data_IF_683602886209
#
_entry.id   IF_683602886209
#
_cell.length_a   1.000
_cell.length_b   1.000
_cell.length_c   1.000
_cell.angle_alpha   90.00
_cell.angle_beta   90.00
_cell.angle_gamma   90.00
#
_symmetry.space_group_name_H-M   'P 1'
#
loop_
_entity.id
_entity.type
_entity.pdbx_description
1 polymer ?
#
# COMPACT_ATOMS: atom_id res chain seq x y z
N UNK A 1 8.61 10.63 5.93
CA UNK A 1 8.57 9.54 5.48
C UNK A 1 7.43 9.03 6.80
N UNK A 2 7.03 8.27 6.89
CA UNK A 2 5.67 8.06 7.60
C UNK A 2 6.11 6.62 8.38
N UNK A 3 6.02 6.34 9.48
CA UNK A 3 6.16 5.37 9.72
C UNK A 3 4.39 4.37 9.93
N UNK A 4 4.19 3.00 9.87
CA UNK A 4 3.92 2.35 10.17
C UNK A 4 2.31 2.81 10.77
N UNK A 5 2.39 3.49 12.48
CA UNK A 5 1.39 3.54 13.22
C UNK A 5 0.75 4.97 12.68
N UNK A 6 1.86 5.65 12.61
CA UNK A 6 1.73 7.63 11.96
C UNK A 6 0.50 7.28 11.04
N UNK A 7 1.07 6.17 9.67
CA UNK A 7 0.01 6.52 8.34
C UNK A 7 -1.09 5.47 8.68
N UNK A 8 -1.10 4.44 9.63
CA UNK A 8 -2.27 3.82 9.99
C UNK A 8 -3.33 4.88 10.55
N UNK A 9 -3.32 5.78 11.39
CA UNK A 9 -3.71 6.73 12.15
C UNK A 9 -4.30 7.68 11.02
N UNK A 10 -3.44 8.66 10.43
CA UNK A 10 -3.91 9.02 9.21
C UNK A 10 -4.74 8.57 8.65
N UNK A 11 -4.63 7.10 7.90
CA UNK A 11 -5.92 6.65 6.80
C UNK A 11 -7.03 6.53 7.85
N UNK A 12 -7.14 6.12 9.08
CA UNK A 12 -8.30 5.81 10.00
C UNK A 12 -9.12 6.92 9.78
N UNK A 13 -8.22 8.31 10.16
CA UNK A 13 -8.66 9.94 10.36
C UNK A 13 -9.32 10.41 9.21
N UNK A 14 -8.66 9.69 8.07
CA UNK A 14 -9.28 9.86 6.81
C UNK A 14 -10.94 9.30 6.08
N UNK A 15 -10.91 8.12 7.04
CA UNK A 15 -12.18 7.51 6.85
C UNK A 15 -12.02 5.97 6.36
N UNK A 16 -10.34 5.74 6.15
CA UNK A 16 -10.24 4.63 5.79
C UNK A 16 -10.29 3.41 6.50
N UNK A 17 -10.85 2.25 5.90
CA UNK A 17 -11.20 0.64 7.23
C UNK A 17 -10.21 0.11 6.79
N UNK A 18 -9.80 -0.81 7.92
CA UNK A 18 -8.61 -1.97 7.65
C UNK A 18 -7.23 -1.62 7.47
N UNK A 19 -6.78 -0.38 7.39
CA UNK A 19 -5.11 -0.31 7.14
C UNK A 19 -4.47 -1.24 7.95
N UNK A 20 -3.68 -1.81 6.59
CA UNK A 20 -2.73 -2.81 6.71
C UNK A 20 -1.79 -2.82 6.11
N UNK A 21 -0.31 -3.02 6.79
CA UNK A 21 0.79 -3.10 5.77
C UNK A 21 0.54 -4.07 4.70
N UNK A 22 0.87 -4.16 3.31
CA UNK A 22 1.34 -4.77 2.55
C UNK A 22 2.35 -4.75 1.68
N UNK A 23 2.40 -5.45 0.56
CA UNK A 23 3.76 -5.92 -0.42
C UNK A 23 3.14 -4.81 -1.41
N UNK A 24 4.60 -4.50 -2.20
CA UNK A 24 4.50 -3.70 -3.41
C UNK A 24 3.92 -4.77 -4.78
N UNK A 25 3.81 -6.41 -4.03
CA UNK A 25 3.16 -6.86 -5.43
C UNK A 25 1.67 -7.35 -5.14
N UNK A 26 1.67 -7.66 -4.01
CA UNK A 26 -0.09 -7.51 -2.99
C UNK A 26 -1.08 -6.66 -2.96
N UNK A 27 -1.94 -6.52 -3.77
CA UNK A 27 -3.21 -5.17 -2.94
C UNK A 27 -4.57 -6.03 -3.54
N UNK A 28 -5.74 -5.86 -3.17
CA UNK A 28 -7.07 -5.49 -3.37
C UNK A 28 -7.51 -5.40 -4.32
N UNK A 29 -6.50 -4.82 -5.11
CA UNK A 29 -6.67 -4.63 -6.52
C UNK A 29 -6.82 -5.79 -7.40
N UNK A 30 -7.31 -6.04 -7.96
CA UNK A 30 -7.40 -7.36 -9.01
C UNK A 30 -5.85 -7.26 -9.90
N UNK A 31 -5.15 -7.97 -9.70
CA UNK A 31 -4.08 -7.78 -11.45
C UNK A 31 -2.92 -6.58 -10.81
N UNK A 32 -3.00 -6.13 -9.89
CA UNK A 32 -2.39 -4.69 -9.58
C UNK A 32 -0.87 -5.18 -10.06
N UNK A 33 0.10 -5.79 -9.92
CA UNK A 33 1.28 -6.09 -10.12
C UNK A 33 1.25 -5.54 -12.17
N UNK A 34 0.34 -5.73 -12.70
CA UNK A 34 0.74 -5.59 -14.18
C UNK A 34 -0.04 -3.75 -14.24
N UNK A 35 -0.26 -2.87 -13.47
CA UNK A 35 0.14 -1.73 -13.88
C UNK A 35 1.25 -1.41 -13.68
N UNK A 36 2.08 -1.86 -13.23
CA UNK A 36 3.73 -0.99 -13.26
C UNK A 36 4.06 -0.19 -12.24
N UNK A 37 2.88 0.21 -11.05
CA UNK A 37 3.24 1.17 -10.56
C UNK A 37 4.43 0.94 -9.52
N UNK A 38 4.48 0.10 -8.29
CA UNK A 38 5.38 -0.40 -7.22
C UNK A 38 6.36 -1.33 -7.97
N UNK A 39 5.57 -2.00 -8.60
CA UNK A 39 6.89 -3.30 -9.36
C UNK A 39 6.99 -3.07 -10.84
N UNK A 40 8.21 -3.20 -11.46
CA UNK A 40 8.38 -3.53 -13.25
C UNK A 40 9.02 -4.57 -13.11
N UNK A 41 9.01 -5.60 -13.93
CA UNK A 41 9.33 -6.43 -14.46
C UNK A 41 9.82 -7.33 -13.32
N UNK A 42 8.64 -7.43 -12.09
CA UNK A 42 9.29 -8.25 -11.21
C UNK A 42 9.79 -7.49 -10.35
N UNK A 43 10.19 -6.41 -10.21
CA UNK A 43 11.30 -5.87 -9.54
C UNK A 43 10.22 -4.47 -8.83
N UNK A 44 10.72 -4.83 -7.60
CA UNK A 44 10.43 -3.23 -6.36
C UNK A 44 10.82 -1.82 -6.76
N UNK A 45 10.22 -0.83 -7.32
CA UNK A 45 10.66 -0.04 -7.69
C UNK A 45 11.67 1.13 -6.94
N UNK A 46 10.86 1.13 -5.41
CA UNK A 46 11.38 1.68 -4.39
C UNK A 46 11.39 0.58 -3.24
N UNK A 47 12.63 -0.32 -2.69
CA UNK A 47 12.66 -1.42 -2.10
C UNK A 47 12.10 -1.09 -0.21
N UNK A 48 12.46 0.18 -0.37
CA UNK A 48 12.23 0.45 1.09
C UNK A 48 11.30 0.91 1.24
N UNK A 49 10.35 1.51 0.54
CA UNK A 49 9.09 2.14 0.73
C UNK A 49 8.25 1.07 1.64
N UNK A 50 7.64 1.93 2.55
CA UNK A 50 5.99 1.12 3.45
C UNK A 50 5.03 1.62 2.28
N UNK A 51 4.40 0.18 1.78
CA UNK A 51 3.43 0.15 1.33
C UNK A 51 1.97 -0.29 2.53
N UNK A 52 1.30 0.02 2.36
CA UNK A 52 -0.12 0.24 3.23
C UNK A 52 -1.53 0.33 2.21
N UNK A 53 -2.82 -0.27 2.63
CA UNK A 53 -3.41 -0.30 2.20
C UNK A 53 -4.87 -0.70 2.79
N UNK A 54 -6.09 0.29 2.92
CA UNK A 54 -7.08 0.50 3.24
C UNK A 54 -8.30 0.25 2.59
N UNK A 55 -9.48 -0.08 2.59
CA UNK A 55 -10.69 0.48 2.15
C UNK A 55 -11.63 1.49 2.21
N UNK A 56 -12.34 2.14 1.74
CA UNK A 56 -13.43 3.05 1.92
C UNK A 56 -14.29 2.85 1.37
N UNK A 57 -15.51 2.94 2.01
CA UNK A 57 -16.84 2.61 1.08
C UNK A 57 -17.26 3.75 -0.28
#
# INVERSE_FOLDING_TARGET
MYDRFSLERLMTDAGFMDPSVTTAFESRIPGFARYGLDVVDGVVRKPDSLVMEGGKP
#
